data_IF_075024719241
#
_entry.id   IF_075024719241
#
_cell.length_a   1.000
_cell.length_b   1.000
_cell.length_c   1.000
_cell.angle_alpha   90.00
_cell.angle_beta   90.00
_cell.angle_gamma   90.00
#
_symmetry.space_group_name_H-M   'P 1'
#
loop_
_entity.id
_entity.type
_entity.pdbx_description
1 polymer ?
#
# COMPACT_ATOMS: atom_id res chain seq x y z
N UNK A 1 11.85 5.41 12.63
CA UNK A 1 10.61 5.10 12.22
C UNK A 1 10.13 6.87 11.82
N UNK A 2 10.55 7.70 11.96
CA UNK A 2 9.90 9.07 11.63
C UNK A 2 10.10 9.41 9.78
N UNK A 3 11.28 8.60 9.47
CA UNK A 3 11.05 8.62 8.02
C UNK A 3 10.15 8.48 7.19
N UNK A 4 9.20 7.32 7.83
CA UNK A 4 8.62 6.25 6.82
C UNK A 4 7.05 7.48 6.84
N UNK A 5 6.69 7.86 8.09
CA UNK A 5 5.38 8.65 7.86
C UNK A 5 5.83 10.14 7.44
N UNK A 6 6.80 10.68 7.47
CA UNK A 6 7.24 12.15 6.89
C UNK A 6 7.90 12.22 5.13
N UNK A 7 7.93 11.06 4.66
CA UNK A 7 8.27 11.03 3.35
C UNK A 7 7.02 11.48 2.88
N UNK A 8 6.12 12.57 3.04
CA UNK A 8 5.30 12.76 2.25
C UNK A 8 5.22 13.49 1.21
N UNK A 9 4.84 13.23 -0.10
CA UNK A 9 4.70 14.08 -1.24
C UNK A 9 5.28 14.84 -2.23
N UNK A 10 6.83 14.86 -1.36
CA UNK A 10 8.01 15.17 -2.36
C UNK A 10 8.83 14.52 -3.35
N UNK A 11 8.94 13.05 -2.66
CA UNK A 11 9.94 12.50 -3.20
C UNK A 11 9.25 11.07 -4.00
N UNK A 12 7.91 10.97 -4.41
CA UNK A 12 7.32 9.72 -4.75
C UNK A 12 6.36 10.20 -5.81
N UNK A 13 5.96 10.16 -7.19
CA UNK A 13 5.00 10.84 -8.22
C UNK A 13 4.18 10.10 -7.35
N UNK A 14 3.37 9.95 -6.96
CA UNK A 14 1.86 9.66 -6.62
C UNK A 14 1.31 10.47 -5.69
N UNK A 15 0.21 11.08 -6.32
CA UNK A 15 -1.26 12.17 -6.61
C UNK A 15 -1.71 11.47 -5.53
N UNK A 16 -2.24 10.64 -5.08
CA UNK A 16 -3.21 10.30 -4.15
C UNK A 16 -2.65 8.82 -3.70
N UNK A 17 -2.85 8.75 -2.41
CA UNK A 17 -2.71 7.44 -1.48
C UNK A 17 -3.57 7.09 -0.46
N UNK A 18 -4.16 5.99 -0.59
CA UNK A 18 -5.22 5.46 -0.27
C UNK A 18 -4.56 4.20 0.97
N UNK A 19 -4.42 4.06 2.03
CA UNK A 19 -4.07 2.62 3.20
C UNK A 19 -5.13 2.61 3.18
N UNK A 20 -5.48 1.28 3.22
CA UNK A 20 -6.23 0.09 3.86
C UNK A 20 -5.51 -0.69 4.51
N UNK A 21 -5.97 -0.92 5.70
CA UNK A 21 -5.63 -1.76 6.96
C UNK A 21 -5.96 -2.76 7.52
N UNK A 22 -5.83 -4.11 7.55
CA UNK A 22 -6.75 -5.63 7.64
C UNK A 22 -6.28 -5.23 8.79
N UNK A 23 -6.93 -5.35 10.41
CA UNK A 23 -6.60 -6.20 11.47
C UNK A 23 -7.61 -7.32 11.70
N UNK A 24 -6.21 -8.48 12.00
CA UNK A 24 -6.94 -9.70 12.79
C UNK A 24 -6.43 -9.28 14.47
N UNK A 25 -7.10 -9.18 15.16
CA UNK A 25 -6.83 -9.42 16.19
C UNK A 25 -7.21 -8.51 17.55
N UNK A 26 -7.75 -8.49 18.49
CA UNK A 26 -7.66 -7.51 19.42
C UNK A 26 -6.56 -5.92 19.25
N UNK A 27 -4.92 -6.68 19.77
CA UNK A 27 -4.23 -6.38 20.02
C UNK A 27 -3.83 -5.05 19.14
N UNK A 28 -3.93 -4.92 17.78
CA UNK A 28 -3.70 -4.02 16.51
C UNK A 28 -4.01 -2.79 16.75
N UNK A 29 -5.46 -2.35 17.50
CA UNK A 29 -5.92 -1.48 17.66
C UNK A 29 -5.41 -0.37 18.47
N UNK A 30 -4.47 -0.58 19.43
CA UNK A 30 -3.55 0.23 20.50
C UNK A 30 -2.38 1.21 19.30
N UNK A 31 -1.70 -0.33 18.49
CA UNK A 31 -1.13 0.06 17.64
C UNK A 31 -0.84 1.15 16.30
N UNK A 32 -2.22 1.16 15.73
CA UNK A 32 -3.09 2.21 14.89
C UNK A 32 -3.00 2.85 15.21
N UNK A 33 -3.38 3.26 16.77
CA UNK A 33 -4.11 4.24 17.52
C UNK A 33 -2.94 5.10 17.85
N UNK A 34 -1.77 4.61 18.14
CA UNK A 34 -0.51 5.30 17.88
C UNK A 34 0.18 5.67 16.97
N UNK A 35 -0.19 5.40 15.64
CA UNK A 35 0.37 5.54 14.81
C UNK A 35 -0.27 6.52 13.67
N UNK A 36 -2.08 6.50 13.96
CA UNK A 36 -3.03 7.39 13.65
C UNK A 36 -2.37 9.04 14.78
N UNK A 37 -1.76 8.87 15.62
CA UNK A 37 -1.48 10.24 16.62
C UNK A 37 -0.67 10.85 15.66
N UNK A 38 -0.04 10.42 14.72
CA UNK A 38 1.24 11.06 14.40
C UNK A 38 0.75 11.52 13.01
N UNK A 39 -0.35 10.98 12.20
CA UNK A 39 -0.93 11.40 11.45
C UNK A 39 -1.46 12.72 10.45
N UNK A 40 -1.06 12.93 9.94
CA UNK A 40 -1.56 14.88 9.34
C UNK A 40 -3.54 14.62 9.10
N UNK A 41 -4.39 15.11 9.41
CA UNK A 41 -5.35 15.17 9.03
C UNK A 41 -5.56 14.62 7.62
N UNK A 42 -5.40 14.98 6.95
CA UNK A 42 -5.47 14.61 5.31
C UNK A 42 -4.67 12.80 4.83
N UNK A 43 -3.89 12.83 5.72
CA UNK A 43 -3.67 11.14 5.72
C UNK A 43 -4.45 10.67 6.77
N UNK A 44 -5.02 10.87 7.93
CA UNK A 44 -6.09 9.96 8.52
C UNK A 44 -7.39 9.98 7.54
N UNK A 45 -7.89 10.96 6.82
CA UNK A 45 -9.10 10.67 5.61
C UNK A 45 -8.67 10.16 5.14
N UNK A 46 -7.52 9.62 5.05
CA UNK A 46 -7.11 7.90 3.54
C UNK A 46 -7.07 7.23 4.19
N UNK A 47 -7.26 6.86 5.67
CA UNK A 47 -6.66 5.41 5.96
C UNK A 47 -8.37 4.92 6.23
N UNK A 48 -8.64 3.30 5.72
CA UNK A 48 -9.47 2.95 5.96
C UNK A 48 -8.82 1.55 7.19
N UNK A 49 -9.52 1.49 8.09
CA UNK A 49 -9.46 0.53 8.75
C UNK A 49 -10.50 -0.91 8.52
N UNK A 50 -10.16 -1.72 8.70
CA UNK A 50 -10.98 -3.02 8.26
C UNK A 50 -10.52 -4.02 9.84
N UNK A 51 -11.84 -4.98 10.04
CA UNK A 51 -11.58 -6.04 11.18
C UNK A 51 -11.38 -7.00 11.03
N UNK A 52 -11.10 -7.53 9.10
CA UNK A 52 -10.58 -8.70 9.03
C UNK A 52 -11.39 -9.94 9.13
N UNK A 53 -12.64 -9.61 9.38
CA UNK A 53 -13.81 -10.26 9.20
C UNK A 53 -14.87 -9.84 8.04
N UNK A 54 -15.58 -8.60 7.89
CA UNK A 54 -16.47 -8.69 6.97
C UNK A 54 -15.40 -7.54 5.90
N UNK A 55 -15.77 -8.21 4.75
CA UNK A 55 -14.22 -7.44 3.22
C UNK A 55 -15.27 -6.92 2.86
N UNK A 56 -16.84 -6.53 2.98
CA UNK A 56 -17.82 -6.08 1.62
C UNK A 56 -17.33 -4.69 1.57
N UNK A 57 -17.06 -3.75 2.73
CA UNK A 57 -16.55 -2.15 2.49
C UNK A 57 -15.29 -2.04 1.86
N UNK A 58 -14.33 -3.24 2.03
CA UNK A 58 -12.89 -3.29 1.32
C UNK A 58 -13.56 -3.52 -0.17
N UNK A 59 -14.18 -5.00 -0.38
CA UNK A 59 -14.53 -5.01 -1.95
C UNK A 59 -15.19 -4.15 -2.63
N UNK A 60 -16.24 -2.89 -1.64
CA UNK A 60 -16.57 -1.57 -2.52
C UNK A 60 -15.66 -1.21 -2.88
N UNK A 61 -14.39 -0.87 -2.32
CA UNK A 61 -13.78 0.49 -2.52
C UNK A 61 -12.93 0.16 -3.40
N UNK A 62 -11.73 -1.52 -3.64
CA UNK A 62 -10.86 -1.80 -4.40
C UNK A 62 -12.00 -2.62 -5.24
N UNK A 63 -12.73 -3.13 -5.19
CA UNK A 63 -13.55 -3.89 -6.40
C UNK A 63 -13.04 -5.43 -6.37
N UNK A 64 -14.27 -6.41 -5.68
CA UNK A 64 -14.01 -8.05 -5.92
C UNK A 64 -13.12 -8.35 -6.86
N UNK A 65 -13.02 -8.44 -7.78
CA UNK A 65 -12.15 -8.66 -8.57
C UNK A 65 -10.80 -8.57 -8.85
N UNK A 66 -10.33 -7.81 -7.77
CA UNK A 66 -8.83 -7.12 -7.66
C UNK A 66 -8.24 -7.57 -6.62
N UNK A 67 -9.15 -7.88 -5.26
CA UNK A 67 -8.75 -9.02 -4.41
C UNK A 67 -8.27 -10.21 -4.37
N UNK A 68 -7.08 -10.45 -3.21
CA UNK A 68 -6.73 -11.75 -3.33
C UNK A 68 -7.71 -12.35 -2.70
N UNK A 69 -7.98 -14.10 -3.07
CA UNK A 69 -9.36 -14.44 -2.25
C UNK A 69 -8.92 -14.81 -1.13
N UNK A 70 -8.12 -14.50 0.26
CA UNK A 70 -7.72 -14.26 1.24
C UNK A 70 -7.97 -13.12 1.67
N UNK A 71 -8.44 -11.96 1.24
CA UNK A 71 -8.97 -10.45 1.30
C UNK A 71 -10.01 -10.55 0.99
N UNK A 72 -10.92 -11.75 0.63
CA UNK A 72 -12.53 -11.48 0.17
C UNK A 72 -12.61 -11.05 -1.69
N UNK A 73 -11.55 -11.38 -1.94
CA UNK A 73 -11.71 -11.42 -3.60
C UNK A 73 -12.51 -13.27 -4.18
N UNK A 74 -12.14 -12.83 -5.32
CA UNK A 74 -13.08 -14.66 -5.98
C UNK A 74 -11.57 -15.76 -5.29
N UNK A 75 -12.27 -16.85 -5.50
CA UNK A 75 -11.16 -18.31 -4.83
C UNK A 75 -10.46 -18.32 -6.06
N UNK A 76 -10.70 -17.93 -7.19
CA UNK A 76 -9.37 -18.43 -8.63
C UNK A 76 -8.08 -17.13 -8.03
N UNK A 77 -8.37 -16.23 -7.65
CA UNK A 77 -7.12 -15.33 -7.81
C UNK A 77 -6.79 -15.26 -6.05
N UNK A 78 -5.61 -16.73 -5.87
CA UNK A 78 -5.07 -16.77 -4.31
C UNK A 78 -3.78 -16.12 -4.36
N UNK A 79 -3.53 -15.08 -3.56
CA UNK A 79 -2.23 -14.37 -3.47
C UNK A 79 -1.30 -15.20 -3.41
N UNK A 80 -0.48 -14.72 -4.89
CA UNK A 80 1.23 -15.28 -5.16
C UNK A 80 1.88 -14.41 -4.51
N UNK A 81 2.64 -14.36 -3.58
CA UNK A 81 3.39 -13.61 -2.38
C UNK A 81 4.88 -13.34 -3.60
N UNK A 82 5.31 -14.13 -4.44
CA UNK A 82 6.37 -14.22 -5.39
C UNK A 82 6.11 -13.11 -6.63
N UNK A 83 4.77 -13.22 -6.72
CA UNK A 83 4.75 -11.98 -8.02
C UNK A 83 5.42 -11.03 -7.93
N UNK A 84 5.31 -9.97 -7.01
CA UNK A 84 6.54 -8.80 -7.13
C UNK A 84 7.86 -9.53 -6.63
N UNK A 85 8.50 -10.06 -6.22
CA UNK A 85 10.20 -10.73 -6.54
C UNK A 85 10.45 -11.07 -7.63
N UNK A 86 9.44 -11.84 -8.57
CA UNK A 86 9.65 -12.41 -9.60
C UNK A 86 9.98 -11.37 -10.86
N UNK A 87 9.02 -10.27 -10.54
CA UNK A 87 8.66 -8.97 -10.99
C UNK A 87 9.79 -8.33 -11.17
N UNK A 88 10.54 -8.08 -9.35
CA UNK A 88 11.66 -7.21 -9.04
C UNK A 88 12.83 -7.48 -10.01
N UNK A 89 13.06 -9.43 -10.11
CA UNK A 89 13.94 -9.66 -10.57
C UNK A 89 14.23 -9.91 -12.65
N UNK A 90 12.80 -10.09 -12.78
CA UNK A 90 13.00 -9.30 -13.67
C UNK A 90 13.15 -7.95 -14.62
N UNK A 91 13.07 -7.04 -13.38
CA UNK A 91 13.36 -5.98 -14.17
C UNK A 91 14.71 -5.61 -13.19
N UNK A 92 15.50 -6.28 -12.72
CA UNK A 92 16.36 -5.63 -11.71
C UNK A 92 17.63 -5.01 -12.54
N UNK A 93 17.73 -5.14 -14.10
CA UNK A 93 18.80 -4.38 -14.94
C UNK A 93 17.74 -2.98 -15.31
N UNK A 94 16.49 -2.82 -15.27
CA UNK A 94 15.87 -1.36 -15.54
C UNK A 94 15.67 -1.05 -14.06
N UNK A 95 15.65 -1.31 -13.05
CA UNK A 95 15.74 -0.59 -11.89
C UNK A 95 17.21 0.08 -11.58
N UNK A 96 17.91 -0.82 -11.93
CA UNK A 96 19.30 0.00 -11.40
C UNK A 96 19.89 1.35 -12.67
N UNK A 97 18.85 1.24 -14.16
CA UNK A 97 19.17 2.02 -14.97
C UNK A 97 18.37 3.37 -14.07
N UNK A 98 17.30 2.85 -13.72
CA UNK A 98 17.14 4.35 -13.06
C UNK A 98 17.59 4.75 -11.59
N UNK A 99 18.28 3.99 -11.08
CA UNK A 99 19.56 4.57 -10.59
C UNK A 99 19.83 5.51 -10.50
N UNK A 100 20.53 5.16 -11.32
CA UNK A 100 21.83 6.12 -12.09
C UNK A 100 21.25 6.94 -13.29
N UNK A 101 20.02 7.37 -13.34
CA UNK A 101 19.12 7.90 -13.99
C UNK A 101 19.31 9.50 -13.77
N UNK A 102 19.86 10.31 -14.81
CA UNK A 102 19.78 11.95 -15.18
C UNK A 102 19.02 12.56 -15.59
N UNK A 103 18.69 13.25 -15.74
CA UNK A 103 17.67 13.91 -16.42
C UNK A 103 18.41 15.01 -17.72
N UNK A 104 18.91 14.48 -18.87
CA UNK A 104 19.71 15.22 -19.63
C UNK A 104 18.49 16.80 -20.50
N UNK A 105 19.30 17.75 -20.03
CA UNK A 105 18.82 18.67 -20.49
C UNK A 105 18.96 19.13 -21.77
N UNK A 106 18.35 18.68 -22.56
CA UNK A 106 18.49 19.13 -24.73
C UNK A 106 17.97 20.59 -24.33
N UNK A 107 19.47 21.47 -25.12
CA UNK A 107 19.14 22.48 -24.93
C UNK A 107 18.85 22.94 -26.41
#
# INVERSE_FOLDING_TARGET
MAKIVNAKNEVLPFTSRIVHVIQKGMFLNATTNLMMSFASKEFKERIHIHDGKNFEKLRNMVGYGNLPAEYGGPKENELDVNILYEHLLRHSSYLSQLQSYRKKFVS
#
